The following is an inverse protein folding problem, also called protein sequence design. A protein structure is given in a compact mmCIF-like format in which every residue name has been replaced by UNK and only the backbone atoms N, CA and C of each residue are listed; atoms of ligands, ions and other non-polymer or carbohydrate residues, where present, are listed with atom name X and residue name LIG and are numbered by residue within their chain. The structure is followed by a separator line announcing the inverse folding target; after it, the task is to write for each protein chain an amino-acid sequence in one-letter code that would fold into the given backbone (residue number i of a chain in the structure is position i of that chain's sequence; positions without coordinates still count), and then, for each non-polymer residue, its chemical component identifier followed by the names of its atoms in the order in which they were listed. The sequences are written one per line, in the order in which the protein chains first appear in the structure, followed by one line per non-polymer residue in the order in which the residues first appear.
data_IF_737308476949
#
_entry.id   IF_737308476949
#
_cell.length_a   1.000
_cell.length_b   1.000
_cell.length_c   1.000
_cell.angle_alpha   90.00
_cell.angle_beta   90.00
_cell.angle_gamma   90.00
#
_symmetry.space_group_name_H-M   'P 1'
#
loop_
_entity.id
_entity.type
_entity.pdbx_description
1 polymer ?
#
# COMPACT_ATOMS: atom_id res chain seq x y z
N UNK A 1 -13.27 -52.79 14.40
CA UNK A 1 -13.03 -52.33 13.61
C UNK A 1 -12.29 -51.00 13.77
N UNK A 2 -10.67 -50.89 14.22
CA UNK A 2 -10.15 -49.56 14.75
C UNK A 2 -9.76 -48.86 13.63
N UNK A 3 -10.50 -47.75 13.69
CA UNK A 3 -9.26 -46.60 12.99
C UNK A 3 -8.25 -45.89 13.51
N UNK A 4 -7.63 -46.75 12.80
CA UNK A 4 -6.00 -45.12 13.72
C UNK A 4 -5.94 -43.54 13.76
N UNK A 5 -6.13 -43.42 14.76
CA UNK A 5 -5.15 -42.29 15.31
C UNK A 5 -4.07 -42.36 14.77
N UNK A 6 -3.50 -42.04 13.78
CA UNK A 6 -1.72 -41.72 13.78
C UNK A 6 -1.38 -41.38 11.76
N UNK A 7 -1.90 -39.83 11.47
CA UNK A 7 -1.21 -39.45 10.76
C UNK A 7 -1.66 -37.40 10.17
N UNK A 8 -2.06 -37.01 11.49
CA UNK A 8 -2.06 -35.68 11.07
C UNK A 8 -0.83 -35.00 10.47
N UNK A 9 -0.19 -34.89 9.33
CA UNK A 9 1.01 -34.21 8.94
C UNK A 9 0.84 -32.81 9.09
N UNK A 10 1.17 -32.25 9.99
CA UNK A 10 1.29 -30.90 10.48
C UNK A 10 1.88 -30.34 9.04
N UNK A 11 1.12 -29.62 8.05
CA UNK A 11 0.83 -28.60 6.97
C UNK A 11 1.51 -27.21 8.24
N UNK A 12 2.61 -27.01 8.43
CA UNK A 12 3.90 -26.01 8.83
C UNK A 12 3.97 -25.75 7.83
N UNK A 13 3.67 -25.18 6.74
CA UNK A 13 4.69 -24.47 5.99
C UNK A 13 3.88 -22.67 5.59
N UNK A 14 4.15 -21.65 6.47
CA UNK A 14 3.79 -20.63 5.85
C UNK A 14 4.89 -19.73 6.53
N UNK A 15 5.65 -19.70 7.86
CA UNK A 15 6.48 -18.81 7.74
C UNK A 15 7.75 -18.97 7.72
N UNK A 16 8.53 -18.02 6.86
CA UNK A 16 9.94 -18.07 6.32
C UNK A 16 10.93 -18.35 7.80
N UNK A 17 11.67 -19.79 7.66
CA UNK A 17 12.01 -19.82 8.50
C UNK A 17 12.93 -19.05 9.74
N UNK A 18 13.62 -17.89 9.31
CA UNK A 18 14.36 -16.93 9.76
C UNK A 18 13.55 -15.59 10.46
N UNK A 19 11.76 -16.21 10.22
CA UNK A 19 11.02 -15.32 11.71
C UNK A 19 10.18 -15.93 12.29
N UNK A 20 10.72 -17.87 12.05
CA UNK A 20 9.80 -18.70 12.82
C UNK A 20 9.73 -18.19 14.67
N UNK A 21 11.30 -18.01 15.28
CA UNK A 21 11.38 -17.36 16.78
C UNK A 21 10.34 -16.57 16.87
N UNK A 22 10.56 -15.40 16.27
CA UNK A 22 10.00 -14.49 16.27
C UNK A 22 8.29 -14.34 16.55
N UNK A 23 7.77 -15.07 15.14
CA UNK A 23 6.57 -15.26 15.79
C UNK A 23 6.56 -16.07 16.83
N UNK A 24 6.79 -17.35 17.39
CA UNK A 24 6.74 -18.01 18.55
C UNK A 24 6.49 -17.24 19.55
N UNK A 25 7.60 -16.29 19.38
CA UNK A 25 7.35 -15.31 20.81
C UNK A 25 5.99 -14.41 20.81
N UNK A 26 5.60 -14.05 19.67
CA UNK A 26 4.37 -13.03 19.67
C UNK A 26 3.41 -13.83 20.13
N UNK A 27 3.10 -15.38 18.89
CA UNK A 27 1.90 -15.82 19.16
C UNK A 27 2.18 -17.32 19.57
N UNK A 28 2.60 -17.99 21.24
CA UNK A 28 3.08 -18.87 21.72
C UNK A 28 2.07 -19.96 21.27
N UNK A 29 0.84 -20.08 21.18
CA UNK A 29 0.32 -21.19 21.13
C UNK A 29 -0.49 -21.21 19.28
N UNK A 30 0.18 -21.08 18.55
CA UNK A 30 0.13 -20.78 17.31
C UNK A 30 -0.41 -19.91 16.23
N UNK A 31 0.24 -19.21 15.12
CA UNK A 31 -0.57 -18.71 14.81
C UNK A 31 -0.76 -19.42 12.79
N UNK A 32 -1.79 -19.99 12.48
CA UNK A 32 -2.19 -19.89 11.02
C UNK A 32 -2.00 -19.08 9.85
N UNK A 33 -1.01 -18.90 9.11
CA UNK A 33 -1.07 -18.36 7.82
C UNK A 33 -1.79 -18.98 6.25
N UNK A 34 -3.06 -18.14 6.64
CA UNK A 34 -3.30 -18.85 4.94
C UNK A 34 -3.01 -18.01 3.74
N UNK A 35 -2.12 -18.29 3.03
CA UNK A 35 -1.58 -17.49 2.20
C UNK A 35 -2.40 -17.78 0.75
N UNK A 36 -3.00 -16.57 0.48
CA UNK A 36 -4.00 -16.79 -1.04
C UNK A 36 -3.19 -16.70 -2.20
N UNK A 37 -2.72 -17.23 -2.68
CA UNK A 37 -2.00 -17.04 -4.16
C UNK A 37 -3.07 -16.90 -4.96
N UNK A 38 -3.02 -15.54 -5.55
CA UNK A 38 -3.85 -15.24 -6.61
C UNK A 38 -5.25 -16.03 -7.59
N UNK A 39 -5.99 -16.02 -6.52
CA UNK A 39 -7.43 -17.04 -6.96
C UNK A 39 -8.60 -15.90 -7.50
N UNK A 40 -9.29 -15.99 -8.32
CA UNK A 40 -10.20 -15.21 -8.67
C UNK A 40 -11.28 -15.14 -7.76
N UNK A 41 -11.59 -13.46 -7.53
CA UNK A 41 -12.51 -13.12 -6.36
C UNK A 41 -13.67 -13.47 -6.16
N UNK A 42 -13.99 -14.73 -6.89
CA UNK A 42 -15.17 -15.88 -6.14
C UNK A 42 -14.95 -16.74 -5.48
N UNK A 43 -14.14 -16.99 -5.37
CA UNK A 43 -13.47 -18.46 -4.82
C UNK A 43 -13.07 -17.40 -3.42
N UNK A 44 -12.47 -16.88 -3.19
CA UNK A 44 -11.87 -16.12 -2.03
C UNK A 44 -13.04 -15.82 -0.75
N UNK A 45 -14.49 -15.53 -1.26
CA UNK A 45 -15.62 -15.70 -0.66
C UNK A 45 -16.23 -17.28 0.68
N UNK A 46 -16.08 -18.18 0.29
CA UNK A 46 -16.37 -19.21 0.73
C UNK A 46 -15.00 -19.71 1.69
N UNK A 47 -13.78 -19.44 1.13
CA UNK A 47 -12.60 -19.62 1.91
C UNK A 47 -12.64 -18.81 3.15
N UNK A 48 -12.92 -17.33 2.78
CA UNK A 48 -12.12 -16.93 3.58
C UNK A 48 -13.62 -16.67 4.94
N UNK A 49 -15.47 -16.98 4.75
CA UNK A 49 -16.02 -17.02 5.63
C UNK A 49 -15.75 -18.57 6.49
N UNK A 50 -15.18 -19.47 5.71
CA UNK A 50 -14.74 -20.53 6.41
C UNK A 50 -13.70 -20.36 7.49
N UNK A 51 -12.93 -19.75 7.09
CA UNK A 51 -11.67 -19.25 8.35
C UNK A 51 -11.70 -18.17 9.49
N UNK A 52 -13.03 -17.37 9.03
CA UNK A 52 -13.80 -16.56 9.86
C UNK A 52 -14.48 -17.30 11.10
N UNK A 53 -15.38 -18.61 10.86
CA UNK A 53 -15.90 -19.55 11.46
C UNK A 53 -15.14 -20.38 12.31
N UNK A 54 -14.05 -20.50 11.40
CA UNK A 54 -13.04 -21.13 12.36
C UNK A 54 -12.07 -20.37 13.45
N UNK A 55 -12.56 -18.77 13.74
CA UNK A 55 -12.23 -18.40 15.05
C UNK A 55 -11.21 -17.02 14.75
N UNK A 56 -11.15 -16.23 13.69
CA UNK A 56 -10.66 -15.43 12.87
C UNK A 56 -10.61 -14.10 13.72
N UNK A 57 -9.31 -13.61 14.45
CA UNK A 57 -9.70 -12.10 15.28
C UNK A 57 -9.11 -11.33 14.20
N UNK A 58 -8.73 -11.44 13.37
CA UNK A 58 -8.27 -10.25 12.13
C UNK A 58 -8.33 -11.21 10.94
N UNK A 59 -7.86 -9.54 9.69
CA UNK A 59 -7.69 -10.30 8.41
C UNK A 59 -6.58 -9.02 7.90
N UNK A 60 -6.02 -9.93 7.29
CA UNK A 60 -4.45 -9.24 6.26
C UNK A 60 -5.12 -9.43 5.20
N UNK A 61 -5.23 -7.68 4.47
CA UNK A 61 -6.11 -7.74 2.94
C UNK A 61 -4.94 -7.72 1.98
N UNK A 62 -5.54 -8.45 0.84
CA UNK A 62 -4.11 -8.78 -0.27
C UNK A 62 -3.55 -7.19 -0.42
N UNK A 63 -2.74 -7.47 -1.01
CA UNK A 63 -1.75 -6.11 -2.04
C UNK A 63 -2.16 -5.98 -3.63
N UNK A 64 -2.41 -5.09 -3.87
CA UNK A 64 -2.75 -4.65 -4.94
C UNK A 64 -1.78 -4.66 -5.62
N UNK A 65 -1.08 -4.42 -5.29
CA UNK A 65 0.29 -4.20 -6.57
C UNK A 65 0.09 -3.84 -7.62
N UNK A 66 -0.66 -2.27 -7.49
CA UNK A 66 -1.45 -1.97 -8.95
C UNK A 66 -2.15 -2.65 -9.45
N UNK A 67 -2.35 -3.99 -9.43
CA UNK A 67 -4.02 -4.91 -9.51
C UNK A 67 -5.11 -4.71 -9.56
N UNK A 68 -6.04 -4.25 -10.20
CA UNK A 68 -7.31 -4.24 -10.14
C UNK A 68 -8.22 -4.88 -9.83
N UNK A 69 -7.66 -6.25 -9.73
CA UNK A 69 -8.37 -7.84 -9.32
C UNK A 69 -8.18 -7.81 -7.73
N UNK A 70 -6.79 -7.48 -7.59
CA UNK A 70 -6.53 -7.74 -5.91
C UNK A 70 -6.71 -6.53 -5.30
N UNK A 71 -7.14 -5.33 -5.86
CA UNK A 71 -7.73 -4.18 -5.25
C UNK A 71 -9.27 -4.58 -4.91
N UNK A 72 -9.70 -5.59 -5.81
CA UNK A 72 -11.30 -5.76 -5.93
C UNK A 72 -11.79 -6.81 -4.67
N UNK A 73 -10.44 -7.65 -4.98
CA UNK A 73 -10.30 -8.79 -3.55
C UNK A 73 -10.45 -8.01 -2.47
N UNK A 74 -9.24 -7.28 -2.07
CA UNK A 74 -9.62 -6.30 -0.90
C UNK A 74 -10.37 -5.94 -0.52
N UNK A 75 -11.63 -4.83 -0.93
CA UNK A 75 -12.60 -4.51 -1.47
C UNK A 75 -13.14 -5.82 -0.65
N UNK A 76 -13.34 -6.75 -1.22
CA UNK A 76 -14.23 -7.59 -0.82
C UNK A 76 -14.18 -8.19 0.61
N UNK A 77 -12.53 -8.83 1.01
CA UNK A 77 -12.37 -8.96 2.03
C UNK A 77 -12.86 -8.06 3.25
N UNK A 78 -12.31 -6.79 3.28
CA UNK A 78 -12.87 -5.51 4.24
C UNK A 78 -14.55 -6.15 4.56
N UNK A 79 -15.08 -5.74 3.26
CA UNK A 79 -16.06 -5.59 3.35
C UNK A 79 -17.16 -7.07 4.06
N UNK A 80 -16.67 -7.97 3.92
CA UNK A 80 -17.50 -9.56 4.67
C UNK A 80 -16.52 -9.10 6.37
N UNK A 81 -15.11 -8.48 6.44
CA UNK A 81 -14.64 -8.90 7.80
C UNK A 81 -15.39 -7.63 8.35
N UNK A 82 -15.83 -6.75 7.98
CA UNK A 82 -16.80 -5.43 8.51
C UNK A 82 -18.17 -6.14 9.21
N UNK A 83 -18.73 -7.05 8.11
CA UNK A 83 -19.64 -7.37 8.35
C UNK A 83 -19.43 -8.66 9.43
N UNK A 84 -18.46 -9.36 9.76
CA UNK A 84 -18.04 -10.06 10.35
C UNK A 84 -17.71 -9.16 12.02
N UNK A 85 -17.52 -8.09 12.01
CA UNK A 85 -16.82 -7.42 13.24
C UNK A 85 -15.57 -7.66 13.43
N UNK A 86 -14.35 -8.35 12.81
CA UNK A 86 -13.33 -8.31 12.59
C UNK A 86 -12.63 -7.48 11.89
N UNK A 87 -11.70 -6.84 13.03
CA UNK A 87 -10.50 -5.47 12.33
C UNK A 87 -9.84 -6.17 11.41
N UNK A 88 -9.90 -5.22 10.40
CA UNK A 88 -8.92 -5.37 8.79
C UNK A 88 -7.69 -4.57 9.26
N UNK A 89 -6.14 -5.11 8.71
CA UNK A 89 -4.88 -4.67 8.31
C UNK A 89 -4.29 -4.70 6.79
N UNK A 90 -4.24 -3.45 6.43
CA UNK A 90 -4.26 -3.40 5.33
C UNK A 90 -2.36 -2.77 4.84
N UNK A 91 -1.68 -3.11 3.54
CA UNK A 91 -0.03 -2.61 3.55
C UNK A 91 -0.07 -2.36 1.93
N UNK A 92 -1.14 -0.95 1.69
CA UNK A 92 -1.59 -0.98 0.11
C UNK A 92 -1.63 0.66 0.08
N UNK A 93 -1.10 1.52 -0.84
CA UNK A 93 -1.33 2.51 -0.83
C UNK A 93 -2.54 3.63 -1.46
N UNK A 94 -3.45 2.37 -2.35
CA UNK A 94 -4.49 2.84 -2.60
C UNK A 94 -5.92 2.74 -1.87
N UNK A 95 -6.06 3.82 -1.61
CA UNK A 95 -7.64 3.69 -0.41
C UNK A 95 -8.68 2.56 -0.97
N UNK A 96 -9.13 1.98 -0.48
CA UNK A 96 -10.40 1.76 -0.50
C UNK A 96 -11.27 2.88 -0.65
N UNK A 97 -12.47 2.67 -1.42
CA UNK A 97 -13.55 3.51 -1.35
C UNK A 97 -14.61 3.19 -0.50
N UNK A 98 -14.91 4.34 0.33
CA UNK A 98 -16.11 4.05 1.41
C UNK A 98 -15.85 4.41 3.03
N UNK A 99 -16.33 4.10 4.02
CA UNK A 99 -16.16 4.42 4.87
C UNK A 99 -15.03 2.78 5.62
N UNK A 100 -14.27 3.14 5.57
CA UNK A 100 -13.41 1.57 5.31
C UNK A 100 -13.15 0.95 7.64
N UNK A 101 -13.43 0.01 7.82
CA UNK A 101 -12.78 -0.52 9.27
C UNK A 101 -11.45 -1.21 9.44
N UNK A 102 -10.58 -0.82 7.54
CA UNK A 102 -9.48 -1.39 7.40
C UNK A 102 -8.47 -0.44 7.70
N UNK A 103 -7.56 -0.65 8.79
CA UNK A 103 -6.66 -0.16 9.24
C UNK A 103 -5.45 -0.20 7.99
N UNK A 104 -4.46 1.12 7.46
CA UNK A 104 -3.52 1.22 6.65
C UNK A 104 -2.12 1.20 7.31
N UNK A 105 -1.33 0.13 7.31
CA UNK A 105 -0.19 0.39 7.86
C UNK A 105 0.76 1.22 6.72
N UNK A 106 0.66 1.38 5.58
CA UNK A 106 1.13 2.42 4.79
C UNK A 106 0.81 3.93 5.10
N UNK A 107 1.26 5.14 5.14
CA UNK A 107 1.19 6.44 5.08
C UNK A 107 0.42 6.98 4.31
N UNK A 108 -0.85 7.25 4.00
CA UNK A 108 -1.82 8.13 3.07
C UNK A 108 -0.92 9.04 2.35
N UNK A 109 -1.32 9.04 0.98
CA UNK A 109 -0.70 10.22 0.06
C UNK A 109 -0.88 11.24 0.27
N UNK A 110 -1.56 12.00 1.41
CA UNK A 110 -1.70 13.12 1.61
C UNK A 110 -0.67 13.64 3.01
N UNK A 111 -0.55 12.46 4.05
CA UNK A 111 1.06 12.49 4.66
C UNK A 111 2.14 12.93 4.15
N UNK A 112 2.37 12.10 2.84
CA UNK A 112 3.87 11.98 2.26
C UNK A 112 3.87 13.24 1.75
N UNK A 113 2.34 13.92 1.01
CA UNK A 113 2.52 15.01 0.08
C UNK A 113 3.26 16.26 0.93
N UNK A 114 2.26 15.95 2.55
CA UNK A 114 3.31 16.94 3.73
C UNK A 114 4.27 17.17 4.31
N UNK A 115 5.20 15.89 4.31
CA UNK A 115 6.41 15.65 4.78
C UNK A 115 7.21 16.41 3.72
N UNK A 116 6.88 15.84 1.73
CA UNK A 116 7.86 17.01 1.14
C UNK A 116 7.58 18.30 0.91
N UNK A 117 6.38 19.23 1.47
CA UNK A 117 6.26 20.22 0.90
C UNK A 117 7.41 20.55 2.46
N UNK A 118 7.00 20.17 3.53
CA UNK A 118 7.77 20.56 5.16
C UNK A 118 9.46 20.05 4.80
N UNK A 119 9.95 19.11 3.50
CA UNK A 119 11.04 19.29 3.43
C UNK A 119 11.61 20.31 2.79
N UNK A 120 10.55 20.50 0.96
CA UNK A 120 10.97 21.65 0.53
C UNK A 120 11.39 22.92 1.07
N UNK A 121 10.02 23.28 2.27
CA UNK A 121 10.49 24.69 3.01
C UNK A 121 11.51 24.38 3.73
N UNK A 122 12.14 23.43 4.23
CA UNK A 122 13.23 23.59 5.22
C UNK A 122 14.18 23.84 4.37
N UNK A 123 14.54 22.85 3.29
CA UNK A 123 15.95 23.56 2.50
C UNK A 123 15.79 25.07 1.59
N UNK A 124 14.61 25.41 1.97
CA UNK A 124 14.40 26.47 1.32
C UNK A 124 14.19 26.59 -0.40
N UNK A 125 13.78 25.45 -0.81
CA UNK A 125 13.71 25.81 -2.41
C UNK A 125 12.76 26.26 -3.20
N UNK A 126 12.96 27.45 -3.93
CA UNK A 126 11.90 28.33 -4.27
C UNK A 126 11.56 28.31 -5.77
N UNK A 127 12.42 26.95 -6.76
CA UNK A 127 11.68 25.75 -7.70
C UNK A 127 11.59 24.69 -7.47
N UNK A 128 10.83 24.19 -8.08
CA UNK A 128 10.83 22.54 -7.57
C UNK A 128 9.93 21.68 -8.86
N UNK A 129 10.89 21.42 -9.51
CA UNK A 129 10.50 20.11 -10.64
C UNK A 129 9.74 18.51 -9.87
N UNK A 130 8.54 18.61 -10.33
CA UNK A 130 7.84 17.42 -10.08
C UNK A 130 7.61 16.52 -11.16
N UNK A 131 8.10 15.09 -11.31
CA UNK A 131 7.75 14.49 -12.20
C UNK A 131 7.04 13.70 -11.97
N UNK A 132 6.40 13.05 -13.16
CA UNK A 132 5.14 12.24 -13.21
C UNK A 132 5.07 10.86 -14.24
N UNK A 133 4.74 10.04 -14.12
CA UNK A 133 4.17 9.28 -15.49
C UNK A 133 2.79 8.66 -15.54
N UNK A 134 2.16 8.49 -14.30
CA UNK A 134 1.12 7.90 -14.78
C UNK A 134 -0.02 9.17 -14.19
N UNK A 135 -1.35 9.02 -14.47
CA UNK A 135 -2.62 9.79 -14.48
C UNK A 135 -2.80 10.07 -12.89
N UNK A 136 -2.67 8.51 -11.94
CA UNK A 136 -2.52 8.82 -10.48
C UNK A 136 -1.58 9.29 -9.76
N UNK A 137 -0.47 9.37 -10.31
CA UNK A 137 0.80 10.12 -9.73
C UNK A 137 0.49 11.32 -9.88
N UNK A 138 -0.25 12.21 -10.86
CA UNK A 138 -0.28 13.45 -11.47
C UNK A 138 -1.24 13.56 -10.17
N UNK A 139 -2.42 13.04 -10.34
CA UNK A 139 -3.71 13.72 -8.96
C UNK A 139 -2.72 13.71 -7.87
N UNK A 140 -2.09 12.66 -7.34
CA UNK A 140 -1.32 12.76 -6.29
C UNK A 140 -0.45 13.78 -5.45
N UNK A 141 0.22 14.17 -7.03
CA UNK A 141 1.12 15.63 -6.77
C UNK A 141 0.45 16.85 -7.15
N UNK A 142 -0.90 17.03 -7.20
CA UNK A 142 -1.45 18.34 -6.86
C UNK A 142 -1.93 18.66 -5.53
N UNK A 143 -1.49 18.23 -4.73
CA UNK A 143 -1.39 18.20 -3.01
C UNK A 143 -0.15 19.31 -3.24
N UNK A 144 0.98 18.85 -3.64
CA UNK A 144 2.58 19.27 -3.18
C UNK A 144 2.20 21.29 -4.25
N UNK A 145 1.72 20.86 -5.51
CA UNK A 145 1.14 22.50 -6.16
C UNK A 145 -0.21 23.00 -5.00
N UNK A 146 -0.68 22.56 -4.75
CA UNK A 146 -2.15 23.01 -3.83
C UNK A 146 -1.05 23.80 -2.54
N UNK A 147 -0.40 23.09 -2.06
CA UNK A 147 0.55 23.85 -0.78
C UNK A 147 1.47 24.78 -1.28
N UNK A 148 1.77 24.73 -2.46
CA UNK A 148 2.81 25.72 -3.22
C UNK A 148 2.43 27.10 -2.82
N UNK A 149 1.09 26.90 -2.97
CA UNK A 149 0.15 28.00 -3.39
C UNK A 149 -0.13 28.83 -1.37
N UNK A 150 0.41 27.95 -0.76
CA UNK A 150 -0.33 28.58 1.09
C UNK A 150 1.19 28.82 1.51
N UNK A 151 0.98 29.48 2.48
CA UNK A 151 2.78 29.88 3.65
C UNK A 151 3.79 30.03 2.72
N UNK A 152 4.85 30.03 2.95
CA UNK A 152 6.16 30.37 2.05
C UNK A 152 6.07 29.84 0.46
N UNK A 153 6.42 30.87 -0.27
CA UNK A 153 5.87 30.61 -1.89
C UNK A 153 6.86 29.97 -2.24
N UNK A 154 7.16 28.73 -2.91
CA UNK A 154 7.73 28.00 -4.28
C UNK A 154 6.79 28.10 -5.50
N UNK A 155 7.79 28.07 -6.28
CA UNK A 155 7.14 27.47 -8.00
C UNK A 155 7.48 26.20 -8.02
N UNK A 156 6.20 25.23 -8.72
CA UNK A 156 6.18 24.28 -9.00
C UNK A 156 5.79 24.10 -10.19
N UNK A 157 6.83 23.33 -11.24
CA UNK A 157 6.68 22.52 -12.64
C UNK A 157 6.28 21.53 -13.01
N UNK A 158 5.45 20.96 -13.34
CA UNK A 158 5.07 20.09 -13.81
C UNK A 158 5.35 19.06 -14.88
N UNK A 159 6.13 17.60 -14.93
CA UNK A 159 6.41 17.29 -16.36
C UNK A 159 6.40 16.41 -16.32
N UNK A 160 5.81 16.00 -17.11
CA UNK A 160 4.69 14.22 -17.26
C UNK A 160 6.78 13.56 -17.91
N UNK A 161 6.59 12.28 -17.94
CA UNK A 161 7.71 11.06 -18.16
C UNK A 161 6.73 10.27 -19.39
N UNK A 162 7.79 10.39 -20.10
CA UNK A 162 7.49 9.37 -21.24
C UNK A 162 8.16 7.93 -21.11
N UNK A 163 7.91 7.03 -21.45
CA UNK A 163 8.26 5.68 -21.69
C UNK A 163 10.06 5.77 -21.43
N UNK A 164 10.51 6.69 -22.50
CA UNK A 164 11.56 7.41 -22.64
C UNK A 164 11.84 8.61 -21.97
N UNK A 165 12.56 8.66 -20.72
CA UNK A 165 12.40 9.84 -19.55
C UNK A 165 13.89 10.39 -20.25
N UNK A 166 14.38 10.15 -21.51
CA UNK A 166 15.75 10.89 -21.35
C UNK A 166 15.56 12.55 -22.39
N UNK A 167 14.15 12.89 -22.92
CA UNK A 167 13.69 13.78 -23.24
C UNK A 167 13.65 14.60 -22.73
N UNK A 168 12.86 14.28 -21.25
CA UNK A 168 12.08 15.14 -20.47
C UNK A 168 12.89 15.46 -19.31
N UNK A 169 14.41 14.67 -18.80
CA UNK A 169 15.47 15.09 -18.15
C UNK A 169 16.10 16.09 -18.65
N UNK A 170 16.30 15.94 -20.59
CA UNK A 170 17.10 17.08 -21.01
C UNK A 170 16.32 18.39 -20.88
N UNK A 171 15.15 18.68 -21.24
CA UNK A 171 14.45 19.61 -20.91
C UNK A 171 14.19 20.08 -19.64
N UNK A 172 14.43 19.32 -18.52
CA UNK A 172 14.42 19.79 -17.19
C UNK A 172 15.73 20.26 -16.73
N UNK A 173 16.97 19.57 -17.23
CA UNK A 173 17.95 20.49 -17.06
C UNK A 173 18.63 21.44 -17.86
N UNK A 174 17.70 21.57 -19.03
CA UNK A 174 18.05 22.85 -19.87
C UNK A 174 16.82 24.18 -19.51
N UNK A 175 16.33 23.52 -19.12
CA UNK A 175 15.16 24.96 -18.41
C UNK A 175 15.35 25.80 -16.97
N UNK A 176 15.84 24.59 -16.55
CA UNK A 176 15.98 24.44 -14.61
C UNK A 176 17.55 24.42 -14.16
N UNK A 177 18.33 24.01 -15.09
CA UNK A 177 19.57 23.30 -14.34
C UNK A 177 20.60 24.93 -14.54
N UNK A 178 19.96 25.63 -15.02
CA UNK A 178 20.82 27.09 -14.67
C UNK A 178 20.41 27.86 -13.66
N UNK A 179 19.11 27.83 -12.88
CA UNK A 179 18.50 28.68 -11.85
C UNK A 179 19.19 27.61 -10.29
N UNK A 180 19.35 26.78 -10.50
CA UNK A 180 19.53 25.95 -9.95
C UNK A 180 21.02 25.93 -9.14
N UNK A 181 21.80 26.25 -9.79
CA UNK A 181 23.62 26.48 -9.56
C UNK A 181 23.68 27.89 -9.24
N UNK A 182 23.15 28.49 -8.92
CA UNK A 182 23.17 30.48 -8.74
C UNK A 182 22.69 30.66 -6.74
N UNK A 183 22.54 29.57 -6.24
CA UNK A 183 22.48 29.42 -5.00
C UNK A 183 23.31 28.89 -4.08
#
# INVERSE_FOLDING_TARGET
MQINENNKEKKIAAVPSELESAVRRIWPDGFDWIVYKSRPVYRITPEFCRVISEGAVAAILPLSEGSNSAYAAAAFVESVARKAIIPSVRFDERTLKGPGHAISLIAPVAARSDAVVAFIRREGWEDVVLLYNTEDEFIDLTQIISASNFGRPYRCHLVKLAKDVRPALKHVKNTYGESLIRH
#
